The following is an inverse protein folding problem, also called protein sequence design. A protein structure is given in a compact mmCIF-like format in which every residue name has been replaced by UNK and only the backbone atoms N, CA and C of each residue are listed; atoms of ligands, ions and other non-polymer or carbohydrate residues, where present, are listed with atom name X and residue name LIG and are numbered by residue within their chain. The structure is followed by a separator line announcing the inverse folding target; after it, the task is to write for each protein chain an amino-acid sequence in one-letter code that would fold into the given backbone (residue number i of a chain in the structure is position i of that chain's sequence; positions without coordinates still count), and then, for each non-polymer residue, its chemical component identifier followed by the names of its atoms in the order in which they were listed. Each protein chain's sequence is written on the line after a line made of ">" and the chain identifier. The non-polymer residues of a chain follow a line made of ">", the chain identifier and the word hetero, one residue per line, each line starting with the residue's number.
data_IF_148038904872
#
_entry.id   IF_148038904872
#
_cell.length_a   1.000
_cell.length_b   1.000
_cell.length_c   1.000
_cell.angle_alpha   90.00
_cell.angle_beta   90.00
_cell.angle_gamma   90.00
#
_symmetry.space_group_name_H-M   'P 1'
#
loop_
_entity.id
_entity.type
_entity.pdbx_description
1 polymer ?
#
# COMPACT_ATOMS: atom_id res chain seq x y z
N UNK A 1 -9.36 15.50 6.26
CA UNK A 1 -9.60 15.78 4.91
C UNK A 1 -8.93 14.56 4.39
N UNK A 2 -9.57 13.92 3.66
CA UNK A 2 -9.37 12.79 2.75
C UNK A 2 -9.02 12.56 1.09
N UNK A 3 -8.03 12.85 0.88
CA UNK A 3 -7.54 12.94 -0.71
C UNK A 3 -7.64 11.39 -1.32
N UNK A 4 -7.86 11.02 -2.59
CA UNK A 4 -8.01 10.44 -3.36
C UNK A 4 -8.12 8.84 -3.50
N UNK A 5 -9.24 8.54 -3.85
CA UNK A 5 -9.55 6.96 -4.13
C UNK A 5 -9.36 6.02 -4.42
N UNK A 6 -8.20 6.87 -5.86
CA UNK A 6 -7.03 5.93 -6.69
C UNK A 6 -5.97 5.37 -6.35
N UNK A 7 -5.26 5.64 -5.12
CA UNK A 7 -4.31 4.82 -4.91
C UNK A 7 -4.64 4.04 -3.26
N UNK A 8 -6.14 4.31 -2.84
CA UNK A 8 -6.85 3.34 -1.48
C UNK A 8 -7.11 1.77 -1.91
N UNK A 9 -6.74 1.00 -0.37
CA UNK A 9 -7.39 -0.44 -0.52
C UNK A 9 -9.15 -0.38 -0.52
N UNK A 10 -9.38 -1.44 -1.23
CA UNK A 10 -10.95 -1.98 -1.67
C UNK A 10 -11.93 -1.16 -0.76
N UNK A 11 -12.90 -0.24 -1.06
CA UNK A 11 -13.72 0.29 -0.10
C UNK A 11 -13.03 0.94 1.14
N UNK A 12 -11.82 1.30 1.42
CA UNK A 12 -11.13 2.38 1.64
C UNK A 12 -11.56 3.57 2.36
N UNK A 13 -12.24 3.88 1.29
CA UNK A 13 -13.04 5.40 1.42
C UNK A 13 -14.36 4.98 2.00
N UNK A 14 -15.26 4.38 1.36
CA UNK A 14 -16.04 4.46 2.48
C UNK A 14 -16.19 4.25 3.99
N UNK A 15 -14.55 2.68 4.39
CA UNK A 15 -14.65 3.26 5.42
C UNK A 15 -14.13 3.69 6.44
N UNK A 16 -13.84 4.48 5.92
CA UNK A 16 -13.05 5.93 6.45
C UNK A 16 -13.99 6.97 6.62
N UNK A 17 -14.87 7.36 5.81
CA UNK A 17 -16.31 8.01 5.88
C UNK A 17 -16.35 7.90 6.77
N UNK A 18 -17.25 6.66 6.99
CA UNK A 18 -17.90 5.88 7.75
C UNK A 18 -17.71 5.91 9.21
N UNK A 19 -16.18 5.70 9.27
CA UNK A 19 -15.50 5.60 10.95
C UNK A 19 -15.42 6.90 11.40
N UNK A 20 -15.17 8.66 10.19
CA UNK A 20 -15.19 9.75 10.95
C UNK A 20 -16.40 10.15 11.09
N UNK A 21 -17.41 9.98 10.71
CA UNK A 21 -19.01 10.62 10.73
C UNK A 21 -19.63 9.87 12.13
N UNK A 22 -19.85 8.26 11.53
CA UNK A 22 -20.17 7.73 12.68
C UNK A 22 -19.64 7.33 13.85
N UNK A 23 -18.13 7.35 14.15
CA UNK A 23 -17.35 6.87 15.39
C UNK A 23 -16.47 8.36 16.03
N UNK A 24 -16.15 9.21 15.35
CA UNK A 24 -15.10 10.33 15.38
C UNK A 24 -16.19 11.45 15.50
N UNK A 25 -17.02 11.85 14.57
CA UNK A 25 -18.30 12.50 14.60
C UNK A 25 -17.25 14.29 14.47
N UNK A 26 -15.93 13.52 13.75
CA UNK A 26 -15.72 14.77 13.15
C UNK A 26 -16.02 15.53 11.16
N UNK A 27 -16.08 16.57 11.03
CA UNK A 27 -16.06 16.93 9.63
C UNK A 27 -15.41 16.70 8.65
N UNK A 28 -15.10 15.93 7.61
CA UNK A 28 -14.44 15.64 7.14
C UNK A 28 -14.92 15.33 5.75
N UNK A 29 -14.26 16.22 4.96
CA UNK A 29 -14.42 16.28 3.51
C UNK A 29 -13.57 15.29 2.46
N UNK A 30 -14.45 14.59 1.99
CA UNK A 30 -13.90 13.70 0.93
C UNK A 30 -13.25 14.62 -0.34
N UNK A 31 -11.87 14.76 -1.18
CA UNK A 31 -11.34 15.22 -2.74
C UNK A 31 -11.32 13.83 -3.40
N UNK A 32 -12.32 13.65 -4.84
CA UNK A 32 -11.91 12.26 -5.58
C UNK A 32 -10.79 13.99 -6.62
N UNK A 33 -9.99 12.83 -6.85
CA UNK A 33 -8.81 13.20 -7.52
C UNK A 33 -8.18 12.04 -8.51
N UNK A 34 -9.16 11.45 -8.55
CA UNK A 34 -8.49 9.76 -9.16
C UNK A 34 -8.24 9.81 -10.38
N UNK A 35 -8.85 10.93 -11.49
CA UNK A 35 -8.56 11.19 -13.26
C UNK A 35 -7.33 11.74 -13.21
N UNK A 36 -7.00 12.74 -11.99
CA UNK A 36 -5.77 14.23 -12.11
C UNK A 36 -4.73 13.20 -11.50
N UNK A 37 -5.08 12.22 -10.59
CA UNK A 37 -3.44 11.31 -10.34
C UNK A 37 -3.30 10.50 -11.54
N UNK A 38 -4.72 9.78 -11.93
CA UNK A 38 -4.15 8.82 -12.86
C UNK A 38 -3.34 9.36 -14.27
N UNK A 39 -3.83 10.57 -14.89
CA UNK A 39 -3.49 10.96 -16.20
C UNK A 39 -1.81 11.79 -15.49
N UNK A 40 -1.24 12.10 -14.42
CA UNK A 40 -0.53 12.28 -14.22
C UNK A 40 1.15 10.65 -14.07
N UNK A 41 0.13 10.08 -13.99
CA UNK A 41 1.33 8.72 -13.43
C UNK A 41 1.15 7.64 -14.88
N UNK A 42 0.35 8.27 -15.85
CA UNK A 42 0.62 7.37 -16.97
C UNK A 42 1.69 7.00 -17.61
N UNK A 43 2.26 6.02 -17.98
CA UNK A 43 3.43 6.19 -18.58
C UNK A 43 4.73 5.94 -17.55
N UNK A 44 4.41 6.05 -16.61
CA UNK A 44 5.34 6.30 -15.36
C UNK A 44 5.46 4.67 -14.60
N UNK A 45 7.38 4.48 -14.94
CA UNK A 45 7.76 3.02 -14.56
C UNK A 45 8.33 3.44 -13.06
N UNK A 46 8.90 4.42 -13.16
CA UNK A 46 10.20 4.50 -11.97
C UNK A 46 9.53 4.63 -10.79
N UNK A 47 9.58 3.94 -9.83
CA UNK A 47 8.96 4.38 -8.38
C UNK A 47 9.37 5.48 -7.35
N UNK A 48 10.81 6.21 -7.35
CA UNK A 48 11.03 6.98 -7.15
C UNK A 48 10.14 8.35 -7.86
N UNK A 49 9.91 8.19 -9.37
CA UNK A 49 9.29 9.17 -9.90
C UNK A 49 7.81 9.16 -9.40
N UNK A 50 6.96 8.29 -9.60
CA UNK A 50 5.56 7.54 -8.72
C UNK A 50 5.80 8.36 -7.56
N UNK A 51 6.27 8.50 -6.74
CA UNK A 51 6.60 8.83 -5.25
C UNK A 51 6.39 10.50 -5.01
N UNK A 52 7.72 11.13 -5.73
CA UNK A 52 7.99 12.06 -6.41
C UNK A 52 6.21 12.94 -7.29
N UNK A 53 5.64 12.72 -8.13
CA UNK A 53 4.57 12.75 -9.01
C UNK A 53 3.61 12.97 -7.93
N UNK A 54 3.16 11.94 -7.23
CA UNK A 54 2.43 12.02 -5.81
C UNK A 54 2.33 12.77 -5.23
N UNK A 55 3.33 12.97 -5.07
CA UNK A 55 3.52 13.78 -3.95
C UNK A 55 3.52 15.18 -3.75
N UNK A 56 4.29 15.44 -5.31
CA UNK A 56 3.54 16.70 -5.73
C UNK A 56 1.88 17.25 -6.50
N UNK A 57 1.57 16.30 -6.70
CA UNK A 57 -0.32 16.34 -7.55
C UNK A 57 -0.72 16.75 -5.89
N UNK A 58 -0.57 16.00 -4.70
CA UNK A 58 -1.21 15.56 -3.50
C UNK A 58 -1.59 17.23 -2.79
N UNK A 59 -0.15 17.80 -2.84
CA UNK A 59 0.27 19.27 -2.34
C UNK A 59 -0.69 20.15 -3.57
N UNK A 60 -0.76 20.17 -4.85
CA UNK A 60 -1.28 20.89 -5.41
C UNK A 60 -3.17 20.44 -5.56
N UNK A 61 -3.67 19.57 -5.36
CA UNK A 61 -4.56 19.30 -5.23
C UNK A 61 -5.05 20.15 -3.57
N UNK A 62 -4.62 19.85 -2.46
CA UNK A 62 -4.57 20.32 -1.22
C UNK A 62 -4.89 22.17 -1.27
N UNK A 63 -3.81 22.58 -2.18
CA UNK A 63 -3.84 23.82 -2.29
C UNK A 63 -4.94 24.66 -2.99
N UNK A 64 -5.42 24.24 -3.93
CA UNK A 64 -6.51 24.02 -4.47
C UNK A 64 -7.77 23.92 -3.65
N UNK A 65 -7.86 23.19 -2.96
CA UNK A 65 -8.95 23.04 -1.82
C UNK A 65 -8.93 23.83 -0.47
N UNK A 66 -7.86 24.41 -0.40
CA UNK A 66 -7.54 25.72 0.56
C UNK A 66 -8.24 27.00 -0.02
N UNK A 67 -7.96 26.99 -0.93
CA UNK A 67 -8.47 28.43 -1.68
C UNK A 67 -9.81 28.37 -1.77
N UNK A 68 -10.85 27.04 -2.17
CA UNK A 68 -11.75 26.47 -2.34
C UNK A 68 -12.93 27.15 -1.16
N UNK A 69 -12.00 26.33 -0.07
CA UNK A 69 -12.19 26.58 1.41
C UNK A 69 -12.42 28.11 1.50
N UNK A 70 -11.17 28.35 1.68
CA UNK A 70 -11.16 30.04 1.98
C UNK A 70 -12.67 31.05 1.32
N UNK A 71 -12.86 30.45 -0.48
CA UNK A 71 -14.06 31.15 -1.18
C UNK A 71 -15.38 30.79 0.06
N UNK A 72 -15.42 29.97 0.21
CA UNK A 72 -16.86 28.91 0.83
C UNK A 72 -17.19 29.28 2.29
N UNK A 73 -16.16 29.52 3.14
CA UNK A 73 -16.38 30.18 4.42
C UNK A 73 -15.89 31.60 4.95
N UNK A 74 -15.16 32.41 4.18
CA UNK A 74 -14.90 33.81 3.97
C UNK A 74 -13.48 33.71 4.75
N UNK A 75 -12.79 32.92 5.09
CA UNK A 75 -11.67 33.14 5.81
C UNK A 75 -10.59 31.72 5.56
N UNK A 76 -9.72 32.49 5.56
CA UNK A 76 -8.42 31.61 5.04
C UNK A 76 -8.02 30.98 6.14
N UNK A 77 -7.73 29.34 5.92
CA UNK A 77 -7.07 28.80 7.08
C UNK A 77 -5.60 28.89 7.83
N UNK A 78 -5.69 29.58 9.00
CA UNK A 78 -4.42 30.02 9.65
C UNK A 78 -3.29 28.64 9.80
N UNK A 79 -4.00 27.76 9.89
CA UNK A 79 -3.35 26.33 10.56
C UNK A 79 -2.89 24.89 10.37
N UNK A 80 -2.22 24.32 10.05
CA UNK A 80 -2.39 23.20 9.24
C UNK A 80 -1.78 22.30 10.48
N UNK A 81 -2.63 21.01 10.84
CA UNK A 81 -2.41 20.37 12.03
C UNK A 81 -1.64 18.84 10.89
N UNK A 82 -0.20 18.33 11.63
CA UNK A 82 -0.02 16.91 11.15
C UNK A 82 0.39 16.22 12.30
N UNK A 83 0.03 14.75 12.29
CA UNK A 83 0.22 13.57 12.71
C UNK A 83 1.37 13.37 12.72
N UNK A 84 2.78 14.02 12.53
CA UNK A 84 3.94 13.29 12.32
C UNK A 84 4.13 13.17 13.88
N UNK A 85 5.03 11.83 13.77
CA UNK A 85 5.77 11.08 15.58
C UNK A 85 7.04 11.41 15.34
N UNK A 86 7.46 11.56 16.57
CA UNK A 86 8.99 11.41 16.78
C UNK A 86 10.03 10.53 15.83
N UNK A 87 9.55 8.99 15.64
CA UNK A 87 10.53 8.72 14.36
C UNK A 87 10.72 9.37 13.30
N UNK A 88 9.46 10.06 12.55
CA UNK A 88 9.69 10.88 11.68
C UNK A 88 10.40 12.02 11.84
N UNK A 89 10.62 12.76 12.80
CA UNK A 89 11.75 14.03 13.47
C UNK A 89 13.25 13.10 13.09
N UNK A 90 13.08 12.00 13.62
CA UNK A 90 14.53 11.56 13.87
C UNK A 90 15.36 11.47 12.79
N UNK A 91 14.29 11.07 11.34
CA UNK A 91 14.74 10.70 10.35
C UNK A 91 15.09 11.26 9.40
N UNK A 92 13.97 12.82 9.82
CA UNK A 92 14.59 14.03 9.20
C UNK A 92 15.84 15.22 9.78
N UNK A 93 15.93 14.45 10.85
CA UNK A 93 17.34 15.29 11.28
C UNK A 93 18.65 14.78 11.25
N UNK A 94 19.98 15.73 10.62
CA UNK A 94 21.14 14.60 11.59
C UNK A 94 21.31 14.36 12.76
N UNK A 95 21.74 13.52 13.23
CA UNK A 95 22.10 12.99 15.12
C UNK A 95 22.97 14.55 15.66
N UNK A 96 22.36 15.30 16.50
CA UNK A 96 23.66 16.43 17.20
C UNK A 96 25.11 15.94 17.10
N UNK A 97 25.77 16.92 16.95
CA UNK A 97 27.37 16.06 16.89
C UNK A 97 27.90 15.00 15.83
N UNK A 98 26.96 14.95 15.19
CA UNK A 98 27.87 14.00 14.14
C UNK A 98 28.50 14.54 12.92
N UNK A 99 28.50 16.28 12.64
CA UNK A 99 29.45 16.68 11.63
C UNK A 99 29.27 15.93 10.34
N UNK A 100 28.02 15.55 9.90
CA UNK A 100 27.76 14.54 8.60
C UNK A 100 26.66 15.17 8.10
N UNK A 101 27.25 15.90 6.78
CA UNK A 101 26.08 16.30 6.31
C UNK A 101 25.16 15.98 5.45
N UNK A 102 24.97 14.28 5.69
CA UNK A 102 24.55 13.15 4.40
C UNK A 102 24.16 12.51 5.64
N UNK A 103 22.53 13.03 6.14
CA UNK A 103 21.08 11.38 5.60
C UNK A 103 21.32 11.56 4.47
N UNK A 104 21.84 10.50 3.65
CA UNK A 104 21.22 9.90 2.74
C UNK A 104 19.96 10.27 2.80
N UNK A 105 19.33 10.70 1.83
CA UNK A 105 17.87 11.21 1.54
C UNK A 105 16.76 10.46 1.81
N UNK A 106 16.66 9.83 2.60
CA UNK A 106 15.85 8.81 3.06
C UNK A 106 14.46 9.33 3.38
N UNK A 107 13.46 9.55 2.62
CA UNK A 107 12.24 10.55 2.62
C UNK A 107 12.67 12.14 2.23
N UNK A 108 13.01 12.18 1.27
CA UNK A 108 13.33 14.00 0.65
C UNK A 108 12.25 14.88 0.68
N UNK A 109 11.16 14.25 1.17
CA UNK A 109 9.67 15.05 1.09
C UNK A 109 8.52 15.01 1.80
N UNK A 110 8.60 14.16 3.10
CA UNK A 110 7.82 13.66 3.63
C UNK A 110 7.63 13.73 5.35
N UNK A 111 6.85 14.72 5.91
CA UNK A 111 6.42 14.57 7.04
C UNK A 111 7.07 15.75 7.84
N UNK A 112 8.18 16.19 7.90
CA UNK A 112 9.24 17.49 8.61
C UNK A 112 8.99 18.56 7.15
N UNK A 113 8.08 19.38 6.89
CA UNK A 113 8.60 20.65 6.62
C UNK A 113 8.73 21.09 5.01
N UNK A 114 7.54 20.77 4.33
CA UNK A 114 7.54 20.01 3.05
C UNK A 114 6.23 20.70 2.63
N UNK A 115 5.60 21.83 2.86
CA UNK A 115 4.78 22.99 2.78
C UNK A 115 5.57 23.79 1.35
N UNK A 116 4.37 23.86 -0.07
CA UNK A 116 5.29 25.24 -1.10
C UNK A 116 5.67 26.08 -0.10
N UNK A 117 6.57 27.23 -0.61
CA UNK A 117 6.74 27.93 0.01
C UNK A 117 5.87 29.67 0.03
N UNK A 118 4.79 29.14 -1.05
CA UNK A 118 3.33 30.08 -0.98
C UNK A 118 2.59 29.60 -0.05
N UNK A 119 2.46 28.67 0.52
CA UNK A 119 1.45 28.08 1.01
C UNK A 119 1.55 28.78 2.97
N UNK A 120 1.26 30.11 3.27
CA UNK A 120 0.72 30.31 4.39
C UNK A 120 0.43 29.99 5.19
N UNK A 121 0.77 29.05 5.74
CA UNK A 121 -0.01 27.45 6.91
C UNK A 121 0.86 27.78 8.40
N UNK A 122 0.55 28.16 9.52
CA UNK A 122 1.07 27.81 10.71
C UNK A 122 1.03 26.28 10.93
N UNK A 123 2.16 25.44 11.08
CA UNK A 123 2.16 24.02 10.98
C UNK A 123 2.05 23.95 12.45
N UNK A 124 1.11 23.01 12.88
CA UNK A 124 0.86 22.11 14.62
C UNK A 124 1.07 21.10 14.56
N UNK A 125 2.12 20.16 15.34
CA UNK A 125 2.21 19.12 14.91
C UNK A 125 2.24 18.58 16.49
N UNK A 126 0.95 18.26 17.59
CA UNK A 126 0.89 17.68 18.79
C UNK A 126 1.27 16.33 18.84
N UNK A 127 1.97 15.67 17.76
CA UNK A 127 2.52 14.15 18.61
C UNK A 127 3.73 13.60 17.75
N UNK A 128 4.42 14.88 17.83
CA UNK A 128 5.94 15.01 17.31
C UNK A 128 6.74 14.41 18.64
N UNK A 129 6.65 14.63 19.57
CA UNK A 129 7.39 14.20 20.78
C UNK A 129 7.20 12.76 20.83
N UNK A 130 6.33 11.64 20.28
CA UNK A 130 5.43 10.35 20.37
C UNK A 130 5.37 9.23 20.01
N UNK A 131 5.90 8.07 20.37
CA UNK A 131 6.24 6.98 19.84
C UNK A 131 4.95 6.10 19.20
N UNK A 132 4.62 5.33 18.41
CA UNK A 132 3.82 4.99 17.88
C UNK A 132 2.44 4.38 18.76
N UNK A 133 3.43 3.25 19.55
CA UNK A 133 2.58 2.88 21.11
C UNK A 133 2.18 3.73 21.89
N UNK A 134 2.79 4.82 22.23
CA UNK A 134 2.25 6.05 22.86
C UNK A 134 0.89 6.41 22.64
N UNK A 135 1.42 6.84 20.84
CA UNK A 135 0.11 7.33 20.09
C UNK A 135 -0.92 6.36 20.24
N UNK A 136 -1.09 5.21 20.12
CA UNK A 136 -2.04 4.24 20.49
C UNK A 136 -2.19 3.89 21.62
N UNK A 137 -1.44 4.37 22.96
CA UNK A 137 -1.98 4.20 24.15
C UNK A 137 -3.38 5.60 24.57
N UNK A 138 -2.71 7.17 23.77
CA UNK A 138 -3.53 7.85 23.92
C UNK A 138 -4.87 7.66 23.20
N UNK A 139 -4.86 6.99 22.14
CA UNK A 139 -5.99 6.91 21.33
C UNK A 139 -6.74 5.93 21.86
N UNK A 140 -6.48 4.82 22.50
CA UNK A 140 -7.61 4.27 23.73
C UNK A 140 -8.25 5.24 24.75
N UNK A 141 -7.36 6.03 25.59
CA UNK A 141 -8.16 7.09 26.27
C UNK A 141 -8.84 8.13 25.73
N UNK A 142 -8.96 8.62 24.39
CA UNK A 142 -9.16 9.60 23.47
C UNK A 142 -10.88 8.53 23.15
N UNK A 143 -11.07 7.27 23.59
CA UNK A 143 -11.95 6.47 22.85
C UNK A 143 -12.17 6.34 20.97
N UNK A 144 -10.99 6.00 20.61
CA UNK A 144 -10.72 5.95 19.11
C UNK A 144 -11.05 4.24 18.95
N UNK A 145 -11.76 3.84 17.86
CA UNK A 145 -11.47 2.54 18.05
C UNK A 145 -10.74 1.62 17.59
N UNK A 146 -10.78 0.06 18.64
CA UNK A 146 -9.16 -0.18 18.66
C UNK A 146 -8.74 -1.07 17.27
N UNK A 147 -10.10 -1.12 16.03
CA UNK A 147 -10.01 -1.48 15.26
C UNK A 147 -9.49 0.00 14.20
N UNK A 148 -9.54 1.17 14.30
CA UNK A 148 -8.35 1.75 13.50
C UNK A 148 -7.20 2.19 14.12
N UNK A 149 -6.62 1.93 15.67
CA UNK A 149 -5.79 2.12 16.21
C UNK A 149 -4.36 1.25 15.63
N UNK A 150 -5.34 -0.50 15.33
CA UNK A 150 -4.89 -1.34 15.27
C UNK A 150 -4.50 -1.64 14.04
N UNK A 151 -5.10 -0.89 12.74
CA UNK A 151 -4.18 -0.73 11.39
C UNK A 151 -3.10 -1.05 11.27
N UNK A 152 -2.78 -1.89 10.37
CA UNK A 152 -1.66 -2.15 9.64
C UNK A 152 -0.81 -0.64 8.87
N UNK A 153 0.14 -0.11 8.88
CA UNK A 153 0.63 1.17 8.16
C UNK A 153 0.42 1.03 6.67
N UNK A 154 0.11 1.90 5.90
CA UNK A 154 -0.73 2.24 4.55
C UNK A 154 0.17 3.39 4.31
N UNK A 155 0.95 2.91 3.02
CA UNK A 155 2.18 4.10 2.54
C UNK A 155 1.43 5.00 2.06
N UNK A 156 1.89 6.47 1.69
CA UNK A 156 1.49 7.63 1.21
C UNK A 156 1.29 7.62 -0.15
N UNK A 157 1.73 7.07 -1.05
CA UNK A 157 1.19 6.66 -2.55
C UNK A 157 0.65 5.53 -2.85
N UNK A 158 0.19 5.03 -1.75
CA UNK A 158 -0.91 3.83 -2.04
C UNK A 158 -0.73 2.63 -2.53
N UNK A 159 -1.13 1.88 -3.32
CA UNK A 159 -1.25 0.74 -4.17
C UNK A 159 -0.17 1.46 -5.17
N UNK A 160 -0.16 2.66 -5.59
CA UNK A 160 0.94 2.77 -6.38
C UNK A 160 2.41 2.19 -6.40
N UNK A 161 3.25 2.34 -5.36
CA UNK A 161 4.38 1.87 -4.86
C UNK A 161 4.18 0.33 -4.90
N UNK A 162 3.14 -0.69 -4.90
CA UNK A 162 3.15 -1.96 -4.53
C UNK A 162 2.33 -2.16 -5.70
N UNK A 163 2.87 -1.50 -7.38
CA UNK A 163 2.58 -2.08 -8.29
C UNK A 163 3.87 -1.72 -9.56
N UNK A 164 5.26 -2.53 -9.69
CA UNK A 164 6.30 -1.77 -10.44
C UNK A 164 5.65 -1.88 -11.89
N UNK A 165 6.39 -0.90 -12.33
CA UNK A 165 5.47 -0.34 -13.58
C UNK A 165 4.64 0.85 -13.29
N UNK A 166 3.95 0.77 -14.93
CA UNK A 166 2.92 1.84 -15.20
C UNK A 166 1.90 1.30 -14.50
N UNK A 167 0.97 1.88 -13.57
CA UNK A 167 -0.05 1.87 -12.44
C UNK A 167 -1.74 1.65 -13.47
N UNK A 168 -1.24 2.62 -14.28
CA UNK A 168 -2.45 2.83 -15.22
C UNK A 168 -2.38 2.36 -16.17
N UNK A 169 -1.88 0.78 -17.23
CA UNK A 169 -1.51 -0.24 -17.50
C UNK A 169 -2.73 -1.07 -17.16
N UNK A 170 -3.69 -1.30 -17.62
CA UNK A 170 -4.97 -2.30 -17.68
C UNK A 170 -5.42 -2.26 -16.34
N UNK A 171 -5.73 -3.63 -15.59
CA UNK A 171 -6.71 -3.81 -14.67
C UNK A 171 -5.51 -3.83 -13.38
N UNK A 172 -4.34 -3.63 -13.56
CA UNK A 172 -3.42 -4.05 -12.27
C UNK A 172 -4.06 -3.47 -10.81
N UNK A 173 -4.48 -2.22 -10.73
CA UNK A 173 -5.25 -1.67 -9.58
C UNK A 173 -5.98 -2.04 -8.77
N UNK A 174 -7.44 -3.08 -9.97
CA UNK A 174 -8.11 -2.84 -9.63
C UNK A 174 -8.10 -4.94 -9.10
N UNK A 175 -7.40 -5.47 -9.88
CA UNK A 175 -6.53 -6.78 -9.52
C UNK A 175 -6.06 -6.41 -8.10
N UNK A 176 -5.08 -6.23 -7.49
CA UNK A 176 -4.44 -5.80 -6.41
C UNK A 176 -5.20 -5.26 -5.46
N UNK A 177 -6.32 -4.25 -5.48
CA UNK A 177 -7.17 -4.11 -4.13
C UNK A 177 -7.91 -5.39 -3.97
N UNK A 178 -8.46 -5.79 -5.08
CA UNK A 178 -9.11 -7.23 -5.10
C UNK A 178 -8.59 -8.39 -4.25
N UNK A 179 -7.30 -8.82 -4.27
CA UNK A 179 -6.48 -9.39 -3.94
C UNK A 179 -6.23 -9.35 -2.80
N UNK A 180 -5.54 -8.05 -2.02
CA UNK A 180 -5.38 -7.39 -0.78
C UNK A 180 -6.66 -7.43 0.13
N UNK A 181 -7.75 -7.26 -0.60
CA UNK A 181 -8.63 -7.58 0.67
C UNK A 181 -8.58 -8.81 1.10
N UNK A 182 -9.03 -9.87 0.48
CA UNK A 182 -8.96 -11.24 0.51
C UNK A 182 -7.77 -11.85 1.02
N UNK A 183 -6.96 -11.13 0.78
CA UNK A 183 -5.65 -11.46 1.39
C UNK A 183 -5.75 -10.75 3.15
N UNK A 184 -6.07 -9.66 3.81
CA UNK A 184 -6.07 -9.41 4.37
C UNK A 184 -7.39 -9.40 5.90
N UNK A 185 -8.34 -9.82 4.86
CA UNK A 185 -9.83 -10.61 5.34
C UNK A 185 -9.42 -11.97 6.01
N UNK A 186 -8.79 -12.32 4.79
CA UNK A 186 -8.41 -13.59 5.40
C UNK A 186 -7.02 -14.16 6.99
N UNK A 187 -6.61 -12.96 6.57
CA UNK A 187 -5.28 -13.17 7.97
C UNK A 187 -6.55 -12.16 9.44
N UNK A 188 -7.49 -11.27 8.94
CA UNK A 188 -8.34 -11.11 10.00
C UNK A 188 -8.88 -12.36 10.57
N UNK A 189 -9.85 -12.68 9.32
CA UNK A 189 -10.88 -14.30 9.85
C UNK A 189 -9.57 -15.50 10.81
N UNK A 190 -8.58 -15.24 10.46
CA UNK A 190 -7.61 -16.17 11.10
C UNK A 190 -6.96 -15.83 12.83
N UNK A 191 -7.18 -14.78 12.71
CA UNK A 191 -7.03 -13.85 14.19
C UNK A 191 -5.72 -13.91 14.12
N UNK A 192 -4.95 -13.64 13.31
CA UNK A 192 -3.42 -13.08 13.36
C UNK A 192 -2.82 -12.22 12.94
N UNK A 193 -4.10 -11.29 12.54
CA UNK A 193 -3.97 -9.63 12.24
C UNK A 193 -2.96 -8.98 12.65
N UNK A 194 -2.74 -8.71 14.38
CA UNK A 194 -1.97 -8.34 15.36
C UNK A 194 -0.80 -8.92 15.89
N UNK A 195 -0.44 -10.10 15.23
CA UNK A 195 1.14 -10.70 15.00
C UNK A 195 1.42 -9.71 14.31
N UNK A 196 0.93 -9.66 13.02
CA UNK A 196 1.37 -9.26 11.74
C UNK A 196 1.86 -7.38 11.87
N UNK A 197 2.86 -7.16 11.97
CA UNK A 197 3.50 -5.53 11.98
C UNK A 197 2.71 -5.28 10.63
N UNK A 198 2.84 -5.41 9.83
CA UNK A 198 2.39 -5.18 7.76
C UNK A 198 1.88 -6.51 7.15
N UNK A 199 1.32 -6.40 6.40
CA UNK A 199 0.46 -7.44 5.46
C UNK A 199 0.19 -6.80 4.21
N UNK A 200 0.56 -6.94 3.38
CA UNK A 200 -0.25 -6.41 2.16
C UNK A 200 0.07 -7.29 0.59
N UNK A 201 -0.59 -7.31 -0.37
CA UNK A 201 -0.50 -7.70 -1.81
C UNK A 201 0.54 -6.95 -2.84
N UNK A 202 1.45 -7.53 -3.56
CA UNK A 202 1.98 -6.57 -4.86
C UNK A 202 1.85 -7.29 -6.29
N UNK A 203 1.33 -6.39 -6.77
CA UNK A 203 1.47 -7.08 -8.17
C UNK A 203 2.84 -7.19 -8.90
N UNK A 204 3.13 -7.84 -9.87
CA UNK A 204 4.09 -8.31 -10.50
C UNK A 204 3.94 -8.24 -12.08
N UNK A 205 4.19 -7.44 -12.77
CA UNK A 205 4.11 -7.31 -14.01
C UNK A 205 4.99 -8.36 -14.79
N UNK A 206 4.64 -9.63 -14.37
CA UNK A 206 4.80 -10.74 -15.69
C UNK A 206 3.87 -11.71 -15.58
N UNK A 207 3.71 -12.49 -16.72
CA UNK A 207 2.65 -12.93 -17.04
C UNK A 207 2.90 -14.59 -16.86
N UNK A 208 2.33 -15.22 -16.53
CA UNK A 208 2.42 -16.90 -16.02
C UNK A 208 1.28 -17.57 -16.50
N UNK A 209 1.50 -18.83 -17.10
CA UNK A 209 -0.04 -19.57 -17.40
C UNK A 209 -0.36 -20.70 -16.64
N UNK A 210 -1.67 -19.95 -16.54
CA UNK A 210 -2.78 -20.58 -15.49
C UNK A 210 -3.77 -21.59 -16.41
N UNK A 211 -4.00 -22.47 -15.67
CA UNK A 211 -5.53 -23.22 -15.81
C UNK A 211 -6.26 -23.02 -15.57
N UNK A 212 -7.33 -22.35 -15.95
CA UNK A 212 -8.49 -21.82 -15.51
C UNK A 212 -9.96 -22.60 -15.95
N UNK A 213 -10.38 -23.83 -15.55
CA UNK A 213 -11.90 -24.69 -16.20
C UNK A 213 -9.93 -25.36 -17.85
N UNK A 214 -10.98 -25.59 -18.74
CA UNK A 214 -10.61 -26.45 -19.59
C UNK A 214 -9.65 -25.56 -20.71
N UNK A 215 -9.34 -24.21 -19.76
CA UNK A 215 -8.89 -22.73 -21.14
C UNK A 215 -7.39 -22.52 -20.23
N UNK A 216 -6.07 -22.27 -21.18
CA UNK A 216 -5.19 -21.62 -20.89
C UNK A 216 -5.40 -20.26 -20.69
N UNK A 217 -4.57 -19.86 -19.64
CA UNK A 217 -5.08 -18.44 -19.50
C UNK A 217 -3.77 -17.64 -19.07
N UNK A 218 -3.42 -16.75 -19.81
CA UNK A 218 -1.86 -15.87 -19.54
C UNK A 218 -2.72 -14.51 -18.69
N UNK A 219 -1.84 -14.64 -17.28
CA UNK A 219 -2.26 -14.10 -16.21
C UNK A 219 -1.02 -13.93 -15.37
N UNK A 220 -1.23 -12.33 -14.98
CA UNK A 220 -0.42 -11.67 -13.54
C UNK A 220 -0.07 -12.42 -12.52
N UNK A 221 1.19 -12.42 -12.50
CA UNK A 221 1.69 -12.94 -10.88
C UNK A 221 1.23 -11.91 -9.45
N UNK A 222 0.77 -12.65 -8.38
CA UNK A 222 0.55 -11.28 -7.48
C UNK A 222 1.92 -12.39 -6.24
N UNK A 223 2.56 -11.26 -5.44
CA UNK A 223 3.25 -11.71 -4.43
C UNK A 223 2.27 -10.89 -3.14
N UNK A 224 2.31 -11.94 -1.86
CA UNK A 224 1.85 -11.73 -0.79
C UNK A 224 3.10 -11.53 0.18
N UNK A 225 2.96 -10.41 0.85
CA UNK A 225 4.13 -10.13 1.64
C UNK A 225 3.18 -9.75 2.95
N UNK A 226 4.20 -10.08 4.25
CA UNK A 226 3.89 -9.63 5.37
C UNK A 226 4.96 -10.06 6.34
N UNK A 227 5.20 -8.88 7.28
CA UNK A 227 6.28 -9.32 8.32
C UNK A 227 6.26 -8.74 9.39
N UNK A 228 6.94 -9.43 10.41
CA UNK A 228 6.89 -9.18 12.25
C UNK A 228 8.25 -7.97 12.15
N UNK A 229 8.11 -6.77 12.97
CA UNK A 229 8.94 -5.63 13.12
C UNK A 229 8.53 -5.31 14.55
N UNK A 230 9.80 -5.04 15.28
CA UNK A 230 9.69 -4.21 16.61
C UNK A 230 9.44 -3.08 16.49
N UNK A 231 10.33 -2.42 15.56
CA UNK A 231 10.33 -0.77 15.29
C UNK A 231 10.28 -0.38 14.02
N UNK A 232 9.63 -1.07 13.19
CA UNK A 232 9.62 -0.33 11.62
C UNK A 232 10.94 -0.28 10.75
N UNK A 233 11.77 -0.81 11.68
CA UNK A 233 13.91 -0.11 11.06
C UNK A 233 13.98 -1.54 10.89
N UNK A 234 13.74 -2.67 11.13
CA UNK A 234 13.87 -3.84 11.09
C UNK A 234 13.07 -4.59 10.62
N UNK A 235 12.83 -5.97 9.74
CA UNK A 235 11.78 -6.72 9.47
C UNK A 235 12.26 -7.72 9.47
N UNK A 236 11.12 -9.16 9.60
CA UNK A 236 11.65 -10.90 9.44
C UNK A 236 10.11 -10.52 8.81
N UNK A 237 9.95 -11.71 7.48
CA UNK A 237 9.12 -11.74 6.98
C UNK A 237 8.22 -12.82 8.53
N UNK A 238 6.78 -12.60 7.94
CA UNK A 238 6.04 -13.69 9.34
C UNK A 238 6.07 -15.08 8.55
N UNK A 239 6.22 -16.01 9.86
CA UNK A 239 5.96 -17.59 9.43
C UNK A 239 4.64 -17.66 9.26
N UNK A 240 3.76 -17.96 8.09
CA UNK A 240 2.34 -18.85 7.95
C UNK A 240 2.97 -19.84 8.09
N UNK A 241 1.57 -20.74 8.62
CA UNK A 241 1.08 -22.06 8.33
C UNK A 241 0.61 -21.99 6.77
N UNK A 242 1.80 -23.45 6.29
CA UNK A 242 1.61 -23.75 4.94
C UNK A 242 -0.46 -24.35 4.42
N UNK A 243 -1.08 -24.61 5.31
CA UNK A 243 -2.57 -24.78 5.39
C UNK A 243 -3.16 -23.27 5.14
N UNK A 244 -2.70 -22.26 5.98
CA UNK A 244 -3.39 -21.14 5.76
C UNK A 244 -3.32 -20.53 4.12
N UNK A 245 -1.90 -20.50 3.42
CA UNK A 245 -1.01 -20.30 2.67
C UNK A 245 -2.26 -20.89 1.45
N UNK A 246 -1.96 -21.80 1.64
CA UNK A 246 -3.23 -22.64 0.46
C UNK A 246 -4.59 -22.33 0.45
N UNK A 247 -5.23 -22.34 1.27
CA UNK A 247 -6.46 -22.05 1.51
C UNK A 247 -6.38 -20.15 1.17
N UNK A 248 -5.58 -19.55 1.27
CA UNK A 248 -5.71 -17.87 0.86
C UNK A 248 -5.29 -18.36 -0.90
N UNK A 249 -4.36 -18.89 -1.18
CA UNK A 249 -4.03 -18.97 -2.54
C UNK A 249 -5.47 -19.69 -3.24
N UNK A 250 -6.45 -20.56 -2.81
CA UNK A 250 -7.29 -20.79 -3.80
C UNK A 250 -8.36 -19.81 -3.44
N UNK A 251 -8.55 -19.24 -2.07
CA UNK A 251 -9.85 -17.82 -2.00
C UNK A 251 -9.62 -17.16 -3.10
N UNK A 252 -8.05 -16.83 -3.41
CA UNK A 252 -8.03 -15.51 -3.98
C UNK A 252 -8.05 -16.02 -5.42
N UNK A 253 -7.63 -17.34 -5.75
CA UNK A 253 -7.84 -17.97 -7.73
C UNK A 253 -9.21 -17.92 -7.96
N UNK A 254 -9.74 -18.19 -6.54
CA UNK A 254 -11.44 -18.41 -7.50
C UNK A 254 -12.59 -16.93 -7.23
N UNK A 255 -11.58 -16.25 -6.30
CA UNK A 255 -12.62 -14.86 -6.40
C UNK A 255 -12.57 -13.55 -7.20
N UNK A 256 -11.01 -13.84 -8.05
CA UNK A 256 -11.01 -12.83 -8.33
C UNK A 256 -10.59 -13.37 -10.07
N UNK A 257 -11.17 -12.65 -11.51
CA UNK A 257 -11.05 -13.14 -12.54
C UNK A 257 -9.31 -12.54 -13.41
N UNK A 258 -8.99 -12.58 -14.25
CA UNK A 258 -8.08 -12.23 -15.11
C UNK A 258 -6.35 -12.00 -14.71
N UNK A 259 -6.12 -13.00 -13.74
CA UNK A 259 -4.64 -13.42 -12.97
C UNK A 259 -4.61 -14.86 -12.67
N UNK A 260 -3.48 -15.47 -12.36
CA UNK A 260 -3.01 -16.49 -12.17
C UNK A 260 -1.90 -16.39 -10.73
N UNK A 261 -2.14 -17.06 -9.54
CA UNK A 261 -1.67 -16.79 -8.64
C UNK A 261 -0.42 -17.38 -8.67
N UNK A 262 0.30 -17.21 -9.22
CA UNK A 262 2.17 -17.42 -8.79
C UNK A 262 2.72 -16.79 -7.61
N UNK A 263 2.18 -17.49 -6.24
CA UNK A 263 2.50 -17.05 -5.15
C UNK A 263 3.89 -17.17 -5.15
N UNK A 264 4.93 -16.03 -5.40
CA UNK A 264 6.41 -16.24 -5.52
C UNK A 264 6.50 -15.76 -3.95
N UNK A 265 6.38 -16.89 -2.55
CA UNK A 265 6.99 -16.48 -1.19
C UNK A 265 8.50 -16.74 -1.57
N UNK A 266 9.13 -16.21 -0.67
CA UNK A 266 10.77 -15.75 -0.79
C UNK A 266 11.00 -17.63 -0.37
N UNK A 267 11.85 -17.94 -1.63
CA UNK A 267 12.29 -19.04 -1.42
C UNK A 267 12.08 -20.51 -0.76
N UNK A 268 11.06 -21.58 -0.96
CA UNK A 268 10.76 -22.48 0.29
C UNK A 268 11.75 -23.27 -0.01
N UNK A 269 12.31 -23.60 1.04
CA UNK A 269 13.45 -24.77 1.46
C UNK A 269 12.22 -25.89 1.97
N UNK A 270 11.37 -26.18 1.43
CA UNK A 270 10.52 -27.56 2.09
C UNK A 270 9.77 -28.60 0.97
N UNK A 271 9.95 -29.75 1.30
CA UNK A 271 9.00 -30.35 0.41
C UNK A 271 7.31 -30.23 0.76
N UNK A 272 6.39 -30.10 -0.81
CA UNK A 272 5.29 -30.03 -0.46
C UNK A 272 4.53 -29.47 -1.81
N UNK A 273 3.18 -30.59 -2.15
CA UNK A 273 2.84 -30.44 -3.59
C UNK A 273 2.17 -28.95 -3.41
N UNK A 274 2.72 -28.17 -4.54
CA UNK A 274 2.14 -26.96 -5.30
C UNK A 274 1.31 -27.88 -6.05
N UNK A 275 0.51 -26.53 -6.83
CA UNK A 275 -0.56 -26.47 -7.68
C UNK A 275 -0.06 -27.20 -8.72
N UNK A 276 -0.88 -28.44 -9.13
CA UNK A 276 -0.09 -29.79 -10.14
C UNK A 276 -0.49 -28.27 -11.44
N UNK A 277 0.37 -28.16 -12.22
CA UNK A 277 0.91 -28.15 -13.49
C UNK A 277 0.94 -29.55 -13.75
N UNK A 278 -0.12 -30.03 -14.73
CA UNK A 278 0.40 -31.06 -15.12
C UNK A 278 1.09 -30.99 -16.47
N UNK A 279 2.12 -31.59 -16.27
CA UNK A 279 3.41 -31.15 -17.54
C UNK A 279 2.64 -32.31 -18.59
N UNK A 280 1.84 -32.22 -19.94
CA UNK A 280 2.24 -33.10 -20.52
C UNK A 280 3.18 -33.71 -21.37
N UNK A 281 3.15 -35.34 -20.82
CA UNK A 281 4.24 -36.17 -21.72
C UNK A 281 4.76 -35.62 -23.43
N UNK A 282 5.88 -35.04 -23.08
CA UNK A 282 6.80 -35.03 -24.13
C UNK A 282 6.72 -35.90 -25.13
N UNK A 283 5.92 -36.57 -25.73
CA UNK A 283 6.61 -37.81 -26.68
C UNK A 283 7.27 -37.26 -27.30
N UNK A 284 8.44 -38.37 -27.22
CA UNK A 284 9.77 -38.32 -28.00
C UNK A 284 9.50 -38.49 -29.79
N UNK A 285 9.21 -37.44 -30.84
CA UNK A 285 9.21 -37.77 -31.81
C UNK A 285 11.11 -37.67 -31.98
N UNK A 286 11.35 -39.22 -32.12
CA UNK A 286 12.65 -39.71 -32.92
C UNK A 286 12.71 -38.89 -34.38
N UNK A 287 14.00 -38.40 -34.49
CA UNK A 287 14.25 -37.59 -35.77
C UNK A 287 14.84 -38.70 -36.19
N UNK A 288 14.70 -39.57 -37.52
CA UNK A 288 15.39 -40.06 -38.08
C UNK A 288 16.71 -39.46 -39.14
N UNK A 289 17.49 -40.38 -39.51
CA UNK A 289 18.60 -39.82 -40.31
C UNK A 289 18.10 -39.89 -41.47
N UNK A 290 19.24 -38.73 -42.61
CA UNK A 290 19.71 -39.03 -44.00
C UNK A 290 19.56 -37.37 -44.83
N UNK A 291 20.61 -37.09 -44.84
CA UNK A 291 21.69 -36.85 -46.49
C UNK A 291 20.53 -36.63 -47.36
N UNK A 292 20.54 -35.89 -47.96
CA UNK A 292 21.60 -35.08 -48.68
C UNK A 292 22.24 -33.52 -48.99
#
# INVERSE_FOLDING_TARGET
>A
MGFASSFFRYKERERVMATFESDLHLPVTCVDATEEFLSKLKGVTEPEMKRKIIGKEFINIFDIFAHDLEKKVGKKPAYLVQGTLYPDVIESCPPPGSGRTHSHTIKSHHNVGGLPKDMKLKLIEPLKLLFKDEVRAMGKIMNIPVAFLRRHPFPGPGLAVRIPGDVTAGNSLDILRQVDEIFIQSIKDAGIYDEIWQAFAVFLPVKTVGVQGDQRTHSHAVALRAVTSQDGMTADWYYFDFKFLDDVSRKICNSVRGYSLTSLFPFWGGEGKGCKTEGEKVHETSIGPSVV
#
